data_IF_710013902868
#
_entry.id   IF_710013902868
#
_cell.length_a   1.000
_cell.length_b   1.000
_cell.length_c   1.000
_cell.angle_alpha   90.00
_cell.angle_beta   90.00
_cell.angle_gamma   90.00
#
_symmetry.space_group_name_H-M   'P 1'
#
loop_
_entity.id
_entity.type
_entity.pdbx_description
1 polymer ?
#
# COMPACT_ATOMS: atom_id res chain seq x y z
N UNK A 1 -26.95 1.86 40.48
CA UNK A 1 -26.06 1.19 39.84
C UNK A 1 -24.84 1.80 39.08
N UNK A 2 -23.95 1.73 40.22
CA UNK A 2 -22.50 2.46 39.23
C UNK A 2 -21.47 1.74 38.06
N UNK A 3 -21.58 2.40 37.31
CA UNK A 3 -20.86 1.49 36.04
C UNK A 3 -19.42 1.45 36.17
N UNK A 4 -18.74 0.33 37.09
CA UNK A 4 -17.65 0.57 37.01
C UNK A 4 -17.26 0.68 35.68
N UNK A 5 -15.91 1.56 35.94
CA UNK A 5 -14.63 1.58 34.98
C UNK A 5 -13.89 0.71 34.95
N UNK A 6 -13.74 0.47 33.63
CA UNK A 6 -12.81 -1.26 33.38
C UNK A 6 -11.05 -0.33 34.34
N UNK A 7 -10.77 -1.35 34.99
CA UNK A 7 -9.36 -1.53 35.63
C UNK A 7 -8.60 -1.13 34.52
N UNK A 8 -7.61 -0.40 35.02
CA UNK A 8 -6.42 -0.10 33.81
C UNK A 8 -5.33 -1.89 34.40
N UNK A 9 -5.30 -2.40 33.54
CA UNK A 9 -4.33 -3.49 33.61
C UNK A 9 -2.98 -2.47 33.91
N UNK A 10 -1.82 -3.25 34.72
CA UNK A 10 -0.77 -2.69 35.18
C UNK A 10 0.20 -2.88 33.40
N UNK A 11 1.17 -1.72 33.71
CA UNK A 11 1.79 -2.06 32.37
C UNK A 11 2.34 -2.70 31.88
N UNK A 12 2.55 -4.19 32.73
CA UNK A 12 3.84 -5.36 32.04
C UNK A 12 3.13 -6.20 30.93
N UNK A 13 1.62 -6.40 31.18
CA UNK A 13 0.97 -7.05 30.32
C UNK A 13 0.31 -6.55 29.44
N UNK A 14 1.00 -5.67 28.38
CA UNK A 14 0.46 -5.20 27.11
C UNK A 14 0.26 -6.39 26.29
N UNK A 15 -0.56 -6.57 25.71
CA UNK A 15 -0.78 -7.69 24.49
C UNK A 15 0.30 -7.43 23.51
N UNK A 16 1.12 -7.85 22.53
CA UNK A 16 1.65 -7.26 21.64
C UNK A 16 1.00 -6.55 20.39
N UNK A 17 1.33 -5.61 20.20
CA UNK A 17 0.87 -4.25 19.62
C UNK A 17 0.41 -5.06 17.86
N UNK A 18 -0.52 -4.96 16.94
CA UNK A 18 -0.77 -5.60 15.71
C UNK A 18 0.01 -4.95 14.55
N UNK A 19 1.26 -4.37 14.81
CA UNK A 19 1.84 -3.56 13.71
C UNK A 19 3.55 -3.15 14.81
N UNK A 20 3.95 -2.86 13.47
CA UNK A 20 5.60 -2.26 13.97
C UNK A 20 5.57 -0.77 13.71
N UNK A 21 7.05 -0.27 13.68
CA UNK A 21 7.28 1.02 13.19
C UNK A 21 8.97 0.66 13.01
N UNK A 22 8.66 1.01 11.04
CA UNK A 22 9.96 0.69 10.57
C UNK A 22 10.75 2.29 10.80
N UNK A 23 12.10 2.28 11.57
CA UNK A 23 12.65 3.39 11.67
C UNK A 23 12.94 4.30 10.55
N UNK A 24 13.10 5.80 10.68
CA UNK A 24 13.39 6.36 9.70
C UNK A 24 14.64 6.35 9.29
N UNK A 25 15.36 6.30 7.83
CA UNK A 25 16.61 6.85 7.61
C UNK A 25 17.50 8.00 8.28
N UNK A 26 18.92 7.61 9.24
CA UNK A 26 19.28 9.15 9.77
C UNK A 26 19.54 9.79 8.60
N UNK A 27 19.77 9.44 7.18
CA UNK A 27 20.05 10.26 6.38
C UNK A 27 18.82 11.30 5.31
N UNK A 28 19.43 12.11 5.34
CA UNK A 28 17.92 13.28 4.69
C UNK A 28 18.13 12.45 3.02
N UNK A 29 17.23 12.24 2.53
CA UNK A 29 16.45 11.53 1.51
C UNK A 29 17.37 12.45 0.45
N UNK A 30 17.85 11.77 -0.53
CA UNK A 30 18.41 12.46 -1.85
C UNK A 30 17.13 13.25 -3.03
N UNK A 31 17.78 14.25 -2.85
CA UNK A 31 16.50 14.92 -4.03
C UNK A 31 17.01 15.53 -5.23
N UNK A 32 15.93 15.35 -6.03
CA UNK A 32 16.18 15.83 -7.79
C UNK A 32 15.55 16.64 -8.09
N UNK A 33 15.63 16.82 -9.03
CA UNK A 33 14.55 17.98 -10.02
C UNK A 33 13.40 16.96 -11.17
N UNK A 34 12.69 17.65 -10.91
CA UNK A 34 12.10 16.45 -12.22
C UNK A 34 11.78 17.30 -13.53
N UNK A 35 11.39 15.95 -14.24
CA UNK A 35 11.20 16.57 -15.88
C UNK A 35 10.05 16.44 -15.65
N UNK A 36 9.63 17.42 -16.81
CA UNK A 36 7.66 17.39 -16.75
C UNK A 36 7.20 16.87 -17.41
N UNK A 37 6.09 16.39 -18.00
CA UNK A 37 5.25 15.12 -18.77
C UNK A 37 5.50 15.94 -20.40
N UNK A 38 6.09 16.95 -19.97
CA UNK A 38 6.24 17.04 -21.81
C UNK A 38 7.41 16.69 -22.59
N UNK A 39 8.26 15.98 -21.58
CA UNK A 39 9.57 15.20 -22.09
C UNK A 39 9.39 13.86 -21.68
N UNK A 40 9.86 13.03 -22.59
CA UNK A 40 10.34 11.46 -22.81
C UNK A 40 11.73 11.11 -22.49
N UNK A 41 12.30 10.52 -21.48
CA UNK A 41 13.76 10.28 -21.60
C UNK A 41 13.98 9.34 -22.08
N UNK A 42 14.94 9.25 -22.88
CA UNK A 42 15.28 8.07 -23.91
C UNK A 42 16.43 7.02 -23.22
N UNK A 43 16.54 6.79 -21.72
CA UNK A 43 16.84 5.69 -20.99
C UNK A 43 16.11 5.44 -19.98
N UNK A 44 14.67 6.08 -20.12
CA UNK A 44 14.00 5.32 -19.11
C UNK A 44 12.58 4.67 -20.10
N UNK A 45 12.22 3.78 -19.21
CA UNK A 45 10.93 2.99 -19.27
C UNK A 45 9.45 3.37 -18.97
N UNK A 46 9.04 3.04 -20.63
CA UNK A 46 7.04 3.83 -20.46
C UNK A 46 6.29 2.13 -20.82
N UNK A 47 4.98 2.02 -19.78
CA UNK A 47 4.25 1.49 -20.57
C UNK A 47 3.12 0.58 -19.42
N UNK A 48 2.72 -0.48 -19.14
CA UNK A 48 1.87 -0.76 -18.32
C UNK A 48 2.08 -2.06 -17.65
N UNK A 49 1.32 -2.65 -16.55
CA UNK A 49 2.05 -3.88 -15.63
C UNK A 49 0.38 -4.30 -15.44
N UNK A 50 -0.20 -5.55 -15.85
CA UNK A 50 -1.16 -5.92 -15.55
C UNK A 50 -0.58 -7.22 -14.28
N UNK A 51 -1.89 -6.62 -13.10
CA UNK A 51 -1.41 -7.37 -11.93
C UNK A 51 -2.79 -8.05 -11.25
N UNK A 52 -2.69 -9.05 -11.01
CA UNK A 52 -3.60 -10.30 -10.10
C UNK A 52 -3.29 -10.01 -8.82
N UNK A 53 -4.74 -8.95 -7.92
CA UNK A 53 -4.68 -9.19 -6.76
C UNK A 53 -5.44 -10.18 -6.20
N UNK A 54 -4.54 -11.33 -5.09
CA UNK A 54 -5.28 -12.27 -4.44
C UNK A 54 -5.36 -12.28 -3.10
N UNK A 55 -6.97 -11.65 -2.55
CA UNK A 55 -7.91 -11.38 -0.91
C UNK A 55 -7.06 -12.57 -0.33
N UNK A 56 -6.36 -12.64 0.73
CA UNK A 56 -6.00 -14.12 1.43
C UNK A 56 -6.86 -13.82 3.21
N UNK A 57 -7.03 -12.50 3.47
CA UNK A 57 -7.92 -11.98 4.34
C UNK A 57 -8.81 -11.32 4.07
N UNK A 58 -10.21 -11.14 4.82
CA UNK A 58 -11.25 -10.45 3.55
C UNK A 58 -10.81 -8.63 4.14
N UNK A 59 -11.38 -8.09 3.05
CA UNK A 59 -10.96 -6.71 2.42
C UNK A 59 -12.01 -5.65 2.37
N UNK A 60 -12.10 -4.55 3.24
CA UNK A 60 -13.20 -3.52 3.23
C UNK A 60 -12.78 -1.98 2.65
N UNK A 61 -12.77 -1.95 1.91
CA UNK A 61 -11.99 -0.56 1.03
C UNK A 61 -13.17 0.52 1.41
N UNK A 62 -13.35 1.37 2.13
CA UNK A 62 -14.94 2.28 2.39
C UNK A 62 -14.86 3.12 1.31
N UNK A 63 -16.85 3.30 1.65
CA UNK A 63 -17.16 4.68 0.40
C UNK A 63 -16.89 5.59 1.38
N UNK A 64 -16.93 5.62 2.93
CA UNK A 64 -17.60 6.60 3.36
C UNK A 64 -19.10 6.72 3.70
N UNK A 65 -20.08 5.66 3.00
CA UNK A 65 -21.37 5.72 2.52
C UNK A 65 -22.05 4.55 3.40
N UNK A 66 -23.26 4.81 4.57
CA UNK A 66 -23.95 3.54 5.04
C UNK A 66 -25.01 3.56 3.82
N UNK A 67 -25.19 2.13 3.78
CA UNK A 67 -26.56 2.04 2.59
C UNK A 67 -27.53 1.12 3.81
N UNK A 68 -28.87 1.08 3.08
CA UNK A 68 -29.62 -0.16 3.44
C UNK A 68 -29.19 -1.37 3.17
N UNK A 69 -29.49 -2.87 3.91
CA UNK A 69 -28.73 -4.00 3.55
C UNK A 69 -29.60 -4.50 2.70
N UNK A 70 -30.76 -4.10 2.14
CA UNK A 70 -31.64 -4.91 1.08
C UNK A 70 -30.72 -4.37 -0.28
N UNK A 71 -30.59 -2.99 -0.44
CA UNK A 71 -29.54 -2.58 -1.60
C UNK A 71 -28.03 -2.98 -1.70
N UNK A 72 -27.53 -4.04 -1.01
CA UNK A 72 -26.62 -4.49 -1.02
C UNK A 72 -26.55 -6.20 -1.02
N UNK A 73 -27.97 -6.33 -0.65
CA UNK A 73 -28.28 -8.08 -0.93
C UNK A 73 -28.00 -8.59 0.71
N UNK A 74 -27.93 -7.98 1.51
CA UNK A 74 -27.69 -8.35 3.00
C UNK A 74 -28.76 -8.28 3.70
N UNK A 75 -29.00 -9.30 4.86
CA UNK A 75 -29.97 -9.12 5.81
C UNK A 75 -29.83 -8.18 6.92
N UNK A 76 -28.53 -7.52 7.32
CA UNK A 76 -28.14 -6.32 7.96
C UNK A 76 -28.79 -5.34 8.00
N UNK A 77 -29.43 -4.53 8.46
CA UNK A 77 -30.27 -3.58 8.20
C UNK A 77 -29.74 -2.25 7.45
N UNK A 78 -28.60 -2.26 8.38
CA UNK A 78 -27.32 -1.08 7.96
C UNK A 78 -26.01 -1.84 7.70
N UNK A 79 -25.44 -1.34 6.67
CA UNK A 79 -24.23 -1.29 6.29
C UNK A 79 -23.04 -0.49 5.31
N UNK A 80 -22.04 -0.41 5.90
CA UNK A 80 -21.06 0.33 5.18
C UNK A 80 -20.39 -0.25 4.29
N UNK A 81 -20.76 0.70 3.15
CA UNK A 81 -20.47 -0.08 1.74
C UNK A 81 -19.30 -0.15 1.31
N UNK A 82 -18.66 -0.88 0.38
CA UNK A 82 -17.62 -0.91 -0.09
C UNK A 82 -17.62 0.11 -1.48
N UNK A 83 -16.23 0.10 -1.91
CA UNK A 83 -16.17 1.14 -3.38
C UNK A 83 -16.87 -0.34 -4.20
N UNK A 84 -17.51 0.20 -5.21
CA UNK A 84 -18.18 -0.65 -6.38
C UNK A 84 -17.59 0.16 -7.62
N UNK A 85 -17.29 -1.06 -8.83
CA UNK A 85 -16.65 -0.49 -10.00
C UNK A 85 -18.36 -0.28 -11.21
N UNK A 86 -18.10 -0.27 -12.52
CA UNK A 86 -19.51 0.06 -13.16
C UNK A 86 -19.45 -1.38 -13.16
N UNK A 87 -20.53 -1.39 -13.41
CA UNK A 87 -21.38 -3.31 -13.16
C UNK A 87 -21.64 -3.85 -11.90
N UNK A 88 -21.69 -2.74 -10.70
CA UNK A 88 -21.60 -3.18 -9.24
C UNK A 88 -21.03 -4.29 -8.67
N UNK A 89 -19.76 -4.55 -9.30
CA UNK A 89 -18.57 -5.25 -8.98
C UNK A 89 -17.59 -4.28 -7.78
N UNK A 90 -17.33 -5.46 -6.63
CA UNK A 90 -16.68 -4.66 -5.76
C UNK A 90 -15.28 -4.28 -6.48
N UNK A 91 -14.90 -3.19 -5.82
CA UNK A 91 -13.93 -2.39 -6.40
C UNK A 91 -12.72 -1.93 -5.56
N UNK A 92 -11.37 -1.56 -5.47
CA UNK A 92 -10.72 -1.05 -4.53
C UNK A 92 -10.08 -0.47 -5.79
N UNK A 93 -10.41 1.24 -5.12
CA UNK A 93 -10.17 2.52 -5.72
C UNK A 93 -8.25 2.83 -6.19
N UNK A 94 -8.02 2.91 -7.35
CA UNK A 94 -7.04 3.17 -7.51
C UNK A 94 -5.75 3.63 -6.86
N UNK A 95 -6.30 4.65 -5.97
CA UNK A 95 -5.67 5.91 -5.00
C UNK A 95 -5.09 4.81 -3.86
N UNK A 96 -5.88 3.35 -3.40
CA UNK A 96 -6.14 3.20 -1.84
C UNK A 96 -5.00 1.99 -2.83
N UNK A 97 -4.71 1.54 -3.78
CA UNK A 97 -3.10 0.47 -4.09
C UNK A 97 -2.24 1.57 -4.41
N UNK A 98 -2.32 2.63 -4.95
CA UNK A 98 -1.21 3.57 -4.92
C UNK A 98 -0.58 3.77 -3.53
N UNK A 99 -1.72 4.28 -2.44
CA UNK A 99 -1.25 4.80 -1.27
C UNK A 99 -0.51 3.47 -0.75
N UNK A 100 -0.89 2.43 -0.28
CA UNK A 100 -0.64 1.20 -0.02
C UNK A 100 1.34 0.74 -0.48
N UNK A 101 1.11 0.86 -1.46
CA UNK A 101 2.85 0.70 -2.68
C UNK A 101 3.47 1.89 -2.56
N UNK A 102 2.77 3.16 -2.31
CA UNK A 102 3.64 4.18 -1.97
C UNK A 102 3.98 4.35 -0.44
N UNK A 103 3.26 3.63 0.33
CA UNK A 103 4.00 3.62 2.06
C UNK A 103 5.29 2.62 1.78
N UNK A 104 5.12 1.45 0.84
CA UNK A 104 6.36 0.84 1.01
C UNK A 104 7.22 1.46 0.15
N UNK A 105 7.50 2.28 -0.74
CA UNK A 105 8.02 2.40 -1.70
C UNK A 105 9.18 3.86 -1.02
N UNK A 106 8.01 4.42 -0.24
CA UNK A 106 8.36 5.82 0.77
C UNK A 106 9.81 5.06 1.70
N UNK A 107 9.38 3.93 2.33
CA UNK A 107 9.99 3.31 3.34
C UNK A 107 11.61 2.65 3.20
N UNK A 108 11.24 1.63 1.56
CA UNK A 108 12.58 1.57 1.18
C UNK A 108 13.35 2.22 0.33
N UNK A 109 13.09 3.54 0.09
CA UNK A 109 14.27 4.29 -0.78
C UNK A 109 14.43 5.86 -0.36
N UNK A 110 14.53 5.61 0.86
CA UNK A 110 14.57 6.92 1.96
C UNK A 110 14.20 7.98 1.06
N UNK A 111 13.13 8.57 1.40
CA UNK A 111 12.13 9.03 0.70
C UNK A 111 11.39 9.82 2.01
N UNK A 112 10.75 11.39 1.75
CA UNK A 112 10.04 11.91 2.70
C UNK A 112 8.51 11.25 2.87
N UNK A 113 8.01 11.67 4.25
CA UNK A 113 6.41 11.18 3.99
C UNK A 113 5.44 12.23 3.23
N UNK A 114 4.37 11.57 1.95
CA UNK A 114 3.87 13.08 1.48
C UNK A 114 2.43 13.42 2.16
N UNK A 115 2.17 12.62 2.65
CA UNK A 115 0.89 12.79 2.93
C UNK A 115 0.86 12.69 5.04
N UNK A 116 1.34 13.94 5.58
CA UNK A 116 1.31 13.88 7.11
C UNK A 116 -0.28 14.12 7.71
N UNK A 117 -1.24 13.93 8.26
CA UNK A 117 -2.18 14.08 9.08
C UNK A 117 -1.82 15.37 10.42
N UNK A 118 -2.79 16.51 9.97
CA UNK A 118 -2.55 17.62 10.84
C UNK A 118 -3.39 17.26 12.27
N UNK A 119 -3.98 16.06 12.78
CA UNK A 119 -4.86 15.86 13.22
C UNK A 119 -4.16 15.51 14.92
N UNK A 120 -2.41 14.94 14.49
CA UNK A 120 -2.00 14.82 15.56
C UNK A 120 -0.48 15.74 16.13
N UNK A 121 -0.96 17.08 14.90
CA UNK A 121 0.30 17.97 14.91
C UNK A 121 0.51 18.55 16.96
N UNK A 122 -0.24 18.25 18.10
CA UNK A 122 0.15 18.48 19.09
C UNK A 122 0.74 17.28 19.99
N UNK A 123 0.43 15.80 19.39
CA UNK A 123 1.46 14.83 19.89
C UNK A 123 2.67 14.46 19.12
N UNK A 124 2.49 14.68 17.91
CA UNK A 124 3.38 14.22 17.18
C UNK A 124 4.34 15.25 16.19
N UNK A 125 5.53 15.39 16.49
CA UNK A 125 5.94 16.20 15.39
C UNK A 125 6.91 15.01 14.26
N UNK A 126 6.55 15.39 13.44
CA UNK A 126 7.67 14.81 12.52
C UNK A 126 8.72 15.19 12.27
N UNK A 127 9.89 14.38 11.85
CA UNK A 127 11.13 15.04 11.62
C UNK A 127 11.31 15.95 9.84
N UNK A 128 11.99 17.18 9.94
CA UNK A 128 11.87 18.18 9.38
C UNK A 128 12.29 17.03 7.68
N UNK A 129 13.43 16.56 8.02
CA UNK A 129 13.81 15.92 6.51
C UNK A 129 12.94 14.93 6.30
N UNK A 130 11.82 14.38 6.86
CA UNK A 130 11.41 13.19 6.30
C UNK A 130 10.01 14.36 5.74
N UNK A 131 9.59 15.72 6.25
CA UNK A 131 8.78 16.26 5.27
C UNK A 131 9.53 16.79 3.85
N UNK A 132 8.23 16.81 2.72
CA UNK A 132 8.32 17.33 1.57
C UNK A 132 9.44 18.19 1.70
N UNK A 133 10.26 18.96 0.83
CA UNK A 133 11.21 19.90 0.16
C UNK A 133 9.94 21.13 0.70
N UNK A 134 10.28 22.38 0.56
CA UNK A 134 9.40 23.56 0.48
C UNK A 134 10.00 23.77 -0.51
N UNK A 135 10.48 23.69 -1.42
CA UNK A 135 10.93 23.75 -3.23
C UNK A 135 10.18 22.45 -3.61
N UNK A 136 9.08 23.45 -4.88
CA UNK A 136 8.36 22.25 -5.29
C UNK A 136 9.35 21.33 -6.61
N UNK A 137 10.43 21.80 -6.82
CA UNK A 137 11.35 21.58 -8.01
C UNK A 137 12.16 20.52 -7.37
N UNK A 138 12.43 20.26 -5.83
CA UNK A 138 13.21 19.11 -5.06
C UNK A 138 12.39 17.80 -4.56
N UNK A 139 12.35 16.80 -5.58
CA UNK A 139 11.74 15.72 -5.11
C UNK A 139 12.04 14.60 -4.87
N UNK A 140 12.18 13.87 -3.52
CA UNK A 140 12.54 12.65 -2.79
C UNK A 140 12.26 11.78 -4.33
N UNK A 141 12.42 10.12 -3.97
CA UNK A 141 12.56 9.01 -4.86
C UNK A 141 11.30 8.92 -5.14
N UNK A 142 9.80 8.70 -3.58
CA UNK A 142 9.06 8.31 -3.95
C UNK A 142 8.11 9.68 -4.37
N UNK A 143 8.89 11.15 -4.13
CA UNK A 143 8.00 12.03 -4.93
C UNK A 143 8.01 12.10 -6.10
N UNK A 144 9.18 11.71 -6.83
CA UNK A 144 9.20 11.72 -8.30
C UNK A 144 8.52 10.63 -8.92
N UNK A 145 8.01 9.30 -8.32
CA UNK A 145 7.37 8.28 -9.06
C UNK A 145 5.98 8.70 -8.86
N UNK A 146 5.73 8.84 -7.05
CA UNK A 146 3.90 8.95 -7.36
C UNK A 146 3.43 9.81 -7.21
N UNK A 147 4.06 10.96 -7.52
CA UNK A 147 3.69 12.22 -7.22
C UNK A 147 3.54 13.61 -6.52
N UNK A 148 3.75 14.59 -6.13
CA UNK A 148 4.03 15.50 -5.03
C UNK A 148 3.05 16.52 -5.48
N UNK A 149 3.18 17.19 -4.13
CA UNK A 149 2.59 18.46 -4.68
C UNK A 149 2.96 19.60 -5.94
N UNK A 150 1.64 20.14 -6.64
CA UNK A 150 2.79 20.81 -7.98
C UNK A 150 3.11 19.74 -9.42
N UNK A 151 3.11 18.28 -8.74
CA UNK A 151 3.73 17.45 -9.54
C UNK A 151 3.31 16.12 -9.93
N UNK A 152 2.53 15.79 -10.71
CA UNK A 152 1.53 14.75 -11.23
C UNK A 152 2.83 13.45 -11.68
N UNK A 153 2.53 12.21 -10.67
CA UNK A 153 3.41 11.11 -10.46
C UNK A 153 3.32 10.58 -12.18
N UNK A 154 4.69 9.75 -11.77
CA UNK A 154 5.55 8.67 -13.08
C UNK A 154 4.51 7.62 -13.31
N UNK A 155 3.75 7.42 -12.10
CA UNK A 155 3.24 6.10 -12.09
C UNK A 155 1.27 6.55 -12.13
N UNK A 156 0.37 5.56 -12.33
CA UNK A 156 -1.17 5.57 -12.23
C UNK A 156 -1.44 4.14 -12.05
N UNK A 157 -1.98 4.02 -11.07
CA UNK A 157 -3.22 2.97 -10.30
C UNK A 157 -4.66 2.85 -11.25
N UNK A 158 -4.87 2.26 -12.09
CA UNK A 158 -6.89 1.94 -12.60
C UNK A 158 -7.43 1.55 -11.09
N UNK A 159 -8.85 1.68 -10.67
CA UNK A 159 -9.53 0.65 -10.40
C UNK A 159 -9.52 -0.65 -10.31
N UNK A 160 -9.29 -1.48 -9.05
CA UNK A 160 -9.19 -2.93 -9.40
C UNK A 160 -10.09 -3.74 -9.60
N UNK A 161 -10.71 -4.11 -10.08
CA UNK A 161 -12.48 -4.79 -10.08
C UNK A 161 -11.69 -6.22 -10.04
N UNK A 162 -12.96 -6.66 -8.78
CA UNK A 162 -13.50 -7.83 -8.64
C UNK A 162 -14.23 -8.75 -9.62
N UNK A 163 -13.27 -9.76 -10.18
CA UNK A 163 -13.95 -10.80 -11.14
C UNK A 163 -15.20 -11.98 -10.63
N UNK A 164 -15.16 -11.63 -9.40
CA UNK A 164 -16.38 -12.45 -8.69
C UNK A 164 -17.38 -10.72 -8.86
N UNK A 165 -18.56 -11.34 -8.85
CA UNK A 165 -19.53 -10.01 -8.81
C UNK A 165 -20.42 -10.01 -7.48
N UNK A 166 -20.36 -11.06 -6.78
CA UNK A 166 -21.45 -11.23 -5.48
C UNK A 166 -20.39 -10.84 -4.04
N UNK A 167 -20.90 -9.90 -3.21
CA UNK A 167 -19.92 -8.71 -2.24
C UNK A 167 -20.64 -9.65 -0.54
N UNK A 168 -19.60 -10.02 0.05
CA UNK A 168 -20.06 -10.52 1.17
C UNK A 168 -20.67 -9.50 2.86
N UNK A 169 -21.24 -9.66 3.62
CA UNK A 169 -21.29 -9.07 4.87
C UNK A 169 -20.65 -9.60 5.61
N UNK A 170 -19.88 -8.79 6.17
CA UNK A 170 -18.88 -9.04 7.18
C UNK A 170 -19.03 -8.19 8.36
N UNK A 171 -18.57 -8.00 9.90
CA UNK A 171 -18.29 -7.38 10.64
C UNK A 171 -16.75 -7.14 11.55
N UNK A 172 -16.83 -5.35 11.43
CA UNK A 172 -15.99 -5.30 11.78
C UNK A 172 -15.74 -4.31 13.39
N UNK A 173 -15.26 -5.29 14.19
CA UNK A 173 -14.86 -4.55 15.43
C UNK A 173 -14.46 -2.90 15.61
N UNK A 174 -15.13 -2.41 16.90
CA UNK A 174 -14.75 -1.57 16.90
C UNK A 174 -13.62 -1.20 17.36
N UNK A 175 -12.63 -0.20 16.36
CA UNK A 175 -10.97 -0.41 16.71
C UNK A 175 -11.04 1.19 17.62
N UNK A 176 -9.81 1.16 18.42
CA UNK A 176 -9.45 1.81 18.71
C UNK A 176 -8.83 3.20 18.11
N UNK A 177 -9.47 4.46 18.63
CA UNK A 177 -8.43 5.26 17.87
C UNK A 177 -6.63 5.16 18.50
N UNK A 178 -5.88 5.56 17.28
CA UNK A 178 -4.42 6.21 17.82
C UNK A 178 -4.61 6.55 19.53
N UNK A 179 -3.73 6.40 19.76
CA UNK A 179 -3.50 7.11 20.95
C UNK A 179 -1.84 7.58 21.21
N UNK A 180 -1.43 8.84 20.39
CA UNK A 180 -0.30 8.93 20.48
C UNK A 180 -0.30 10.07 21.99
N UNK A 181 -0.82 10.34 22.78
CA UNK A 181 -0.76 10.79 23.69
C UNK A 181 -0.45 9.98 25.02
N UNK A 182 -0.64 8.59 24.61
CA UNK A 182 -0.57 8.15 26.01
C UNK A 182 0.03 6.64 25.21
N UNK A 183 0.83 6.58 24.36
CA UNK A 183 1.87 5.60 24.05
C UNK A 183 3.45 6.52 23.45
N UNK A 184 3.94 6.55 24.69
CA UNK A 184 5.44 6.46 24.07
C UNK A 184 6.06 5.98 22.63
N UNK A 185 5.85 4.84 22.54
CA UNK A 185 6.63 4.05 21.24
C UNK A 185 6.64 4.66 20.02
N UNK A 186 5.98 5.94 19.71
CA UNK A 186 5.49 6.15 18.66
C UNK A 186 6.86 7.46 18.14
N UNK A 187 6.89 7.71 19.83
CA UNK A 187 8.03 9.21 20.02
C UNK A 187 10.04 8.60 20.69
N UNK A 188 10.71 9.58 20.01
CA UNK A 188 11.84 9.73 20.22
C UNK A 188 11.96 10.99 20.77
N UNK A 189 12.24 11.69 21.66
CA UNK A 189 12.57 13.11 21.70
C UNK A 189 11.28 14.15 21.51
N UNK A 190 10.07 14.08 21.73
CA UNK A 190 9.04 13.82 21.09
C UNK A 190 8.92 13.82 19.27
N UNK A 191 9.42 13.33 18.67
CA UNK A 191 9.98 13.31 17.33
C UNK A 191 9.11 11.93 16.50
N UNK A 192 8.33 11.40 15.84
CA UNK A 192 7.66 10.41 15.33
C UNK A 192 9.36 9.18 14.94
N UNK A 193 9.20 8.43 15.23
CA UNK A 193 10.39 7.33 15.20
C UNK A 193 10.50 6.62 13.82
N UNK A 194 9.42 6.09 13.55
CA UNK A 194 9.24 5.52 11.78
C UNK A 194 7.72 5.02 11.27
N UNK A 195 7.61 4.92 10.37
CA UNK A 195 6.59 4.08 9.80
C UNK A 195 5.85 3.24 10.38
N UNK A 196 4.84 3.12 10.51
CA UNK A 196 3.59 2.39 11.23
C UNK A 196 3.09 1.19 10.07
N UNK A 197 3.58 -0.11 10.46
CA UNK A 197 3.18 -0.92 9.48
C UNK A 197 2.38 -1.85 9.90
N UNK A 198 1.24 -2.61 9.92
CA UNK A 198 0.44 -3.92 10.41
C UNK A 198 0.74 -4.94 9.69
N UNK A 199 1.09 -5.80 11.39
CA UNK A 199 0.92 -7.53 10.79
C UNK A 199 -0.13 -8.36 9.92
N UNK A 200 0.35 -9.39 8.61
CA UNK A 200 -0.28 -10.08 8.33
C UNK A 200 -1.03 -11.35 9.48
N UNK A 201 -1.88 -11.51 9.22
CA UNK A 201 -2.62 -13.11 10.20
C UNK A 201 -2.96 -13.62 9.20
N UNK A 202 -3.04 -15.08 10.26
CA UNK A 202 -3.52 -16.17 9.65
C UNK A 202 -5.31 -16.02 8.75
N UNK A 203 -6.14 -15.37 9.55
CA UNK A 203 -7.66 -14.86 9.51
C UNK A 203 -7.31 -13.82 10.01
N UNK A 204 -8.38 -13.16 9.68
CA UNK A 204 -9.21 -11.68 10.70
C UNK A 204 -9.76 -11.87 11.57
N UNK A 205 -9.79 -11.69 12.94
CA UNK A 205 -11.08 -11.76 14.03
C UNK A 205 -12.41 -12.08 13.79
N UNK A 206 -12.93 -13.05 13.96
CA UNK A 206 -14.15 -13.37 13.56
C UNK A 206 -15.49 -12.97 14.75
N UNK A 207 -15.45 -11.63 14.67
CA UNK A 207 -16.32 -11.86 16.32
C UNK A 207 -17.88 -12.47 15.61
N UNK A 208 -18.14 -13.22 15.21
CA UNK A 208 -19.52 -13.27 14.78
C UNK A 208 -20.20 -11.86 14.02
N UNK A 209 -21.75 -11.99 14.33
CA UNK A 209 -22.39 -10.39 14.24
C UNK A 209 -22.74 -9.77 14.82
N UNK A 210 -21.43 -8.95 15.74
CA UNK A 210 -20.15 -8.41 16.69
C UNK A 210 -19.96 -7.19 15.34
N UNK A 211 -20.56 -5.98 15.68
CA UNK A 211 -19.72 -4.74 15.84
C UNK A 211 -20.36 -3.84 14.19
N UNK A 212 -19.61 -3.41 13.87
CA UNK A 212 -19.86 -2.70 12.34
C UNK A 212 -20.11 -3.14 11.66
N UNK A 213 -21.33 -4.01 10.88
CA UNK A 213 -21.43 -4.30 9.63
C UNK A 213 -20.69 -4.03 8.34
N UNK A 214 -19.96 -4.82 7.81
CA UNK A 214 -19.30 -4.03 6.14
C UNK A 214 -19.39 -4.63 5.54
N UNK A 215 -19.88 -4.39 3.56
CA UNK A 215 -19.32 -4.61 3.00
C UNK A 215 -17.96 -5.57 2.45
N UNK A 216 -17.89 -6.39 2.46
CA UNK A 216 -16.53 -7.03 2.01
C UNK A 216 -16.37 -7.89 0.90
N UNK A 217 -14.76 -8.27 0.39
CA UNK A 217 -14.13 -8.98 -0.34
C UNK A 217 -13.51 -9.89 0.59
N UNK A 218 -13.96 -11.17 0.42
CA UNK A 218 -13.91 -12.91 1.03
C UNK A 218 -12.02 -12.81 0.79
N UNK A 219 -11.86 -13.91 1.43
CA UNK A 219 -10.18 -14.73 1.27
C UNK A 219 -11.10 -15.12 -0.30
N UNK A 220 -9.46 -15.72 -1.29
CA UNK A 220 -9.84 -16.23 -2.45
C UNK A 220 -10.37 -15.28 -3.19
N UNK A 221 -11.06 -14.11 -2.96
CA UNK A 221 -11.48 -12.78 -3.96
C UNK A 221 -10.49 -12.59 -4.79
N UNK A 222 -10.18 -12.26 -6.12
CA UNK A 222 -9.50 -11.99 -6.79
C UNK A 222 -9.65 -10.74 -7.78
N UNK A 223 -8.74 -9.97 -7.82
CA UNK A 223 -8.99 -8.73 -8.37
C UNK A 223 -8.17 -8.37 -9.62
N UNK A 224 -8.38 -7.47 -10.72
CA UNK A 224 -8.07 -7.40 -11.46
C UNK A 224 -7.33 -6.05 -11.41
N UNK A 225 -5.97 -5.73 -11.88
CA UNK A 225 -5.83 -3.63 -12.46
C UNK A 225 -4.62 -3.64 -13.21
N UNK A 226 -4.51 -2.46 -13.91
CA UNK A 226 -3.44 -1.87 -14.49
C UNK A 226 -3.01 -0.50 -13.78
N UNK A 227 -1.51 -1.07 -13.69
CA UNK A 227 -0.63 0.28 -13.49
C UNK A 227 -0.05 0.47 -14.65
N UNK A 228 -0.03 2.32 -14.72
CA UNK A 228 0.66 2.60 -16.07
C UNK A 228 1.88 3.36 -15.56
N UNK A 229 2.86 3.66 -16.43
CA UNK A 229 4.22 4.21 -15.59
C UNK A 229 4.82 4.86 -17.01
N UNK A 230 5.53 5.82 -17.18
CA UNK A 230 5.62 7.04 -18.12
C UNK A 230 7.27 7.18 -17.31
N UNK A 231 8.38 7.46 -18.18
CA UNK A 231 9.67 7.96 -17.40
C UNK A 231 10.61 7.35 -16.38
N UNK A 232 10.09 6.03 -16.25
CA UNK A 232 10.90 5.13 -14.99
C UNK A 232 11.93 4.78 -15.42
N UNK A 233 13.64 5.59 -14.82
CA UNK A 233 14.51 4.76 -14.53
C UNK A 233 14.53 3.02 -14.21
N UNK A 234 15.51 2.19 -14.65
CA UNK A 234 15.59 0.83 -14.31
C UNK A 234 15.63 0.57 -12.98
N UNK A 235 15.69 1.25 -12.14
CA UNK A 235 16.44 1.20 -10.79
C UNK A 235 14.84 2.17 -9.79
N UNK A 236 14.40 2.79 -10.48
CA UNK A 236 12.56 3.13 -10.34
C UNK A 236 11.59 1.89 -10.38
N UNK A 237 11.94 1.44 -11.87
CA UNK A 237 11.06 0.19 -12.13
C UNK A 237 11.06 -0.45 -11.32
N UNK A 238 12.56 -1.20 -10.45
CA UNK A 238 13.36 -2.38 -9.51
C UNK A 238 12.72 -1.89 -8.34
N UNK A 239 13.03 -0.92 -7.83
CA UNK A 239 11.93 -0.77 -5.96
C UNK A 239 10.50 -0.91 -6.34
N UNK A 240 10.05 -0.43 -7.84
CA UNK A 240 8.99 -0.58 -7.82
C UNK A 240 8.16 -2.33 -7.51
N UNK A 241 8.90 -2.83 -8.40
CA UNK A 241 8.36 -4.03 -8.45
C UNK A 241 9.09 -4.58 -6.81
N UNK A 242 10.05 -4.54 -6.14
CA UNK A 242 10.23 -4.59 -4.93
C UNK A 242 8.80 -4.62 -4.02
N UNK A 243 8.33 -2.93 -4.59
CA UNK A 243 7.44 -2.58 -3.30
C UNK A 243 5.87 -3.05 -3.57
N UNK A 244 5.81 -3.78 -4.92
CA UNK A 244 4.45 -4.91 -5.28
C UNK A 244 4.96 -6.20 -4.91
N UNK A 245 5.96 -6.54 -4.16
CA UNK A 245 6.25 -7.96 -3.53
C UNK A 245 6.79 -9.14 -4.25
N UNK A 246 7.50 -8.06 -5.09
CA UNK A 246 7.91 -9.43 -6.58
C UNK A 246 9.39 -9.58 -5.86
N UNK A 247 10.18 -9.72 -4.32
CA UNK A 247 11.45 -10.03 -4.25
C UNK A 247 11.58 -10.97 -3.62
N UNK A 248 11.55 -12.32 -3.92
CA UNK A 248 11.58 -13.86 -3.46
C UNK A 248 12.53 -13.37 -1.91
N UNK A 249 13.95 -12.79 -2.16
CA UNK A 249 14.57 -12.84 -0.87
C UNK A 249 13.68 -12.31 0.27
N UNK A 250 12.65 -10.97 0.03
CA UNK A 250 12.11 -10.39 0.76
C UNK A 250 10.47 -10.55 0.80
N UNK A 251 10.25 -11.72 0.81
CA UNK A 251 8.86 -12.45 0.45
C UNK A 251 7.58 -11.37 1.37
N UNK A 252 6.74 -10.70 1.13
CA UNK A 252 5.35 -10.14 1.68
C UNK A 252 4.64 -9.92 0.61
N UNK A 253 3.15 -9.49 1.67
CA UNK A 253 1.93 -8.96 0.76
C UNK A 253 1.64 -7.82 1.03
N UNK A 254 0.40 -6.80 0.37
CA UNK A 254 0.10 -5.85 0.43
C UNK A 254 -1.34 -5.97 1.89
N UNK A 255 -0.72 -4.69 2.84
CA UNK A 255 -1.75 -4.50 3.75
C UNK A 255 -2.95 -3.22 3.26
N UNK A 256 -3.94 -3.74 2.73
CA UNK A 256 -4.79 -2.69 2.18
C UNK A 256 -6.40 -2.56 2.72
N UNK A 257 -6.77 -1.39 3.13
CA UNK A 257 -7.96 -0.80 3.45
C UNK A 257 -8.29 -0.89 5.10
N UNK A 258 -9.49 -1.11 5.45
CA UNK A 258 -9.83 -0.91 6.50
C UNK A 258 -9.51 -2.23 7.80
N UNK A 259 -9.72 -2.69 8.85
CA UNK A 259 -9.39 -3.93 9.70
C UNK A 259 -8.08 -3.99 10.02
N UNK A 260 -7.41 -3.09 9.61
CA UNK A 260 -5.60 -3.92 9.68
C UNK A 260 -5.53 -4.49 11.05
N UNK A 261 -5.67 -3.57 12.64
CA UNK A 261 -5.24 -4.30 13.63
C UNK A 261 -5.31 -5.57 14.05
N UNK A 262 -6.89 -5.94 12.89
CA UNK A 262 -7.89 -7.22 13.24
C UNK A 262 -7.75 -8.34 12.26
N UNK A 263 -6.28 -7.96 11.56
CA UNK A 263 -5.91 -9.30 10.27
C UNK A 263 -6.45 -8.90 9.08
N UNK A 264 -7.49 -8.14 8.83
CA UNK A 264 -7.87 -7.97 7.50
C UNK A 264 -6.96 -7.29 6.54
N UNK A 265 -7.36 -7.51 5.20
CA UNK A 265 -6.76 -6.49 4.32
C UNK A 265 -5.71 -7.28 3.82
N UNK A 266 -5.24 -8.52 3.78
CA UNK A 266 -3.80 -8.87 3.32
C UNK A 266 -4.37 -9.57 1.77
N UNK A 267 -3.22 -8.94 0.48
CA UNK A 267 -3.46 -9.28 -0.53
C UNK A 267 -2.18 -9.47 -1.48
N UNK A 268 -1.60 -10.71 -1.52
CA UNK A 268 -0.68 -10.88 -2.72
C UNK A 268 -1.27 -10.50 -4.20
N UNK A 269 0.06 -9.84 -4.78
CA UNK A 269 0.15 -9.23 -5.76
C UNK A 269 1.06 -10.23 -6.73
N UNK A 270 0.33 -10.47 -8.23
CA UNK A 270 1.06 -11.03 -9.09
C UNK A 270 1.07 -10.62 -10.56
N UNK A 271 2.23 -10.27 -10.97
CA UNK A 271 2.45 -9.61 -12.39
C UNK A 271 2.04 -10.57 -13.15
N UNK A 272 1.04 -10.63 -14.44
CA UNK A 272 0.81 -11.28 -15.54
C UNK A 272 1.61 -10.92 -16.46
N UNK A 273 1.37 -9.92 -16.81
CA UNK A 273 2.19 -9.31 -18.33
C UNK A 273 2.54 -8.05 -17.89
N UNK A 274 3.65 -7.37 -18.95
CA UNK A 274 4.42 -6.12 -18.92
C UNK A 274 4.69 -5.70 -20.22
N UNK A 275 3.88 -4.71 -20.63
CA UNK A 275 4.25 -4.11 -21.93
C UNK A 275 5.10 -2.95 -21.51
N UNK A 276 6.46 -2.96 -21.81
CA UNK A 276 7.75 -1.82 -21.76
C UNK A 276 8.53 -1.30 -22.89
N UNK A 277 8.57 -0.40 -22.43
CA UNK A 277 9.55 0.51 -24.07
C UNK A 277 10.40 1.68 -23.53
N UNK A 278 11.16 2.06 -24.14
CA UNK A 278 11.73 3.01 -24.08
C UNK A 278 12.00 4.28 -25.38
N UNK A 279 12.05 3.33 -26.52
CA UNK A 279 11.61 4.37 -27.55
C UNK A 279 10.69 4.88 -28.41
N UNK A 280 10.33 5.87 -27.30
CA UNK A 280 8.33 6.48 -27.76
C UNK A 280 8.94 6.88 -29.04
N UNK A 281 9.24 7.68 -30.00
CA UNK A 281 9.40 8.02 -31.08
C UNK A 281 9.12 7.06 -32.19
N UNK A 282 10.17 5.98 -31.93
CA UNK A 282 9.76 4.39 -32.79
C UNK A 282 8.46 3.90 -32.86
N UNK A 283 8.23 3.77 -31.99
CA UNK A 283 6.84 3.45 -31.21
C UNK A 283 5.43 4.42 -31.98
N UNK A 284 5.68 5.45 -31.82
CA UNK A 284 5.11 5.90 -32.66
C UNK A 284 4.92 6.07 -34.29
N UNK A 285 5.69 5.76 -34.85
CA UNK A 285 5.98 6.02 -36.29
C UNK A 285 5.64 4.73 -37.32
N UNK A 286 4.90 3.61 -36.27
CA UNK A 286 4.77 2.66 -37.07
C UNK A 286 2.92 2.38 -36.86
N UNK A 287 2.74 1.81 -37.95
CA UNK A 287 0.94 1.95 -37.67
C UNK A 287 0.64 0.19 -36.90
N UNK A 288 2.00 -0.46 -37.48
CA UNK A 288 2.37 -1.60 -36.46
C UNK A 288 3.34 -1.62 -35.63
N UNK A 289 2.57 -1.94 -34.33
CA UNK A 289 3.31 -1.82 -32.66
C UNK A 289 4.49 -3.33 -32.97
N UNK A 290 5.51 -2.87 -33.73
CA UNK A 290 6.50 -4.70 -33.55
C UNK A 290 7.21 -4.72 -32.28
N UNK A 291 7.10 -3.65 -31.13
CA UNK A 291 7.59 -3.69 -29.43
C UNK A 291 6.88 -3.28 -28.74
N UNK A 292 5.48 -3.66 -29.14
CA UNK A 292 4.63 -4.32 -27.56
C UNK A 292 4.17 -5.52 -27.37
N UNK A 293 5.36 -6.45 -28.02
CA UNK A 293 4.35 -7.73 -27.00
C UNK A 293 4.97 -7.65 -25.87
N UNK A 294 3.60 -7.71 -25.00
CA UNK A 294 3.40 -8.06 -23.31
C UNK A 294 4.62 -8.90 -23.19
N UNK A 295 5.49 -8.76 -22.47
CA UNK A 295 6.56 -9.51 -21.67
C UNK A 295 5.53 -10.74 -20.81
N UNK A 296 5.71 -11.79 -21.13
CA UNK A 296 5.16 -13.10 -20.26
C UNK A 296 6.23 -14.02 -20.14
N UNK A 297 5.62 -14.44 -19.06
CA UNK A 297 6.93 -15.65 -18.45
C UNK A 297 7.72 -15.84 -18.30
N UNK A 298 8.97 -16.01 -18.93
CA UNK A 298 9.88 -16.07 -18.28
C UNK A 298 11.21 -14.89 -18.74
N UNK A 299 10.62 -14.60 -19.90
CA UNK A 299 10.96 -12.60 -20.26
C UNK A 299 10.79 -11.86 -19.32
N UNK A 300 8.94 -11.69 -18.75
CA UNK A 300 8.45 -11.02 -18.04
C UNK A 300 9.56 -11.28 -16.43
N UNK A 301 10.11 -12.17 -16.02
CA UNK A 301 10.46 -12.51 -14.72
C UNK A 301 12.30 -12.09 -15.00
N UNK A 302 13.28 -12.23 -16.06
CA UNK A 302 14.26 -12.24 -16.38
C UNK A 302 14.06 -10.51 -16.72
N UNK A 303 12.99 -9.15 -17.28
CA UNK A 303 12.56 -8.48 -17.35
C UNK A 303 12.83 -8.06 -15.80
N UNK A 304 11.87 -7.87 -14.76
CA UNK A 304 11.21 -7.80 -13.11
C UNK A 304 13.36 -8.06 -12.77
N UNK A 305 13.77 -9.06 -12.54
CA UNK A 305 14.69 -9.15 -12.04
C UNK A 305 16.01 -8.55 -12.13
N UNK A 306 16.44 -8.36 -13.32
CA UNK A 306 17.44 -6.94 -14.28
C UNK A 306 16.93 -5.59 -13.62
N UNK A 307 15.69 -5.36 -13.35
CA UNK A 307 15.55 -3.97 -12.56
C UNK A 307 15.53 -3.83 -11.73
N UNK A 308 15.41 -4.97 -10.65
CA UNK A 308 15.45 -5.48 -9.15
C UNK A 308 16.99 -4.94 -9.07
N UNK A 309 17.74 -5.78 -9.60
CA UNK A 309 19.16 -5.91 -9.52
C UNK A 309 20.36 -4.01 -9.80
N UNK A 310 19.35 -3.62 -10.49
CA UNK A 310 19.64 -2.15 -10.81
C UNK A 310 19.02 -1.69 -9.61
N UNK A 311 18.03 -1.50 -9.27
CA UNK A 311 17.87 -0.52 -7.72
C UNK A 311 18.80 -0.74 -7.11
N UNK A 312 19.12 -1.91 -6.89
CA UNK A 312 20.56 -2.36 -5.33
C UNK A 312 21.44 -1.59 -6.09
N UNK A 313 22.12 -2.33 -7.46
CA UNK A 313 23.11 -1.22 -7.68
C UNK A 313 23.36 -0.22 -7.65
N UNK A 314 22.48 0.29 -7.69
CA UNK A 314 21.64 2.33 -7.98
C UNK A 314 22.24 2.45 -6.22
N UNK A 315 22.09 1.52 -5.12
CA UNK A 315 21.86 2.12 -3.86
C UNK A 315 20.62 2.87 -3.67
N UNK A 316 19.38 2.50 -4.53
CA UNK A 316 18.02 3.36 -4.50
C UNK A 316 17.28 2.16 -2.99
N UNK A 317 18.02 1.37 -2.78
CA UNK A 317 17.06 0.15 -2.27
C UNK A 317 17.73 1.01 -0.90
N UNK A 318 16.95 1.08 0.60
CA UNK A 318 17.49 0.90 1.80
C UNK A 318 17.18 -0.48 2.37
N UNK A 319 18.39 -1.30 2.23
CA UNK A 319 18.52 -2.40 2.64
C UNK A 319 17.89 -2.84 4.24
N UNK A 320 18.66 -2.08 5.37
CA UNK A 320 18.02 -2.10 6.29
C UNK A 320 16.59 -2.50 6.61
N UNK A 321 15.67 -1.38 5.78
CA UNK A 321 13.98 -1.36 6.52
C UNK A 321 13.54 -1.83 5.14
N UNK A 322 13.91 -2.30 4.22
CA UNK A 322 13.76 -3.85 3.40
C UNK A 322 13.61 -4.73 4.23
N UNK A 323 14.47 -5.21 5.08
CA UNK A 323 14.45 -6.36 5.57
C UNK A 323 13.15 -6.82 7.03
N UNK A 324 13.57 -5.07 7.46
CA UNK A 324 12.49 -4.97 8.51
C UNK A 324 10.65 -4.76 8.24
N UNK A 325 10.72 -4.57 7.08
CA UNK A 325 9.77 -4.51 6.21
C UNK A 325 9.13 -6.26 5.90
N UNK A 326 9.77 -6.56 5.46
CA UNK A 326 9.94 -7.65 4.54
C UNK A 326 9.31 -8.87 5.92
N UNK A 327 9.94 -8.83 6.83
CA UNK A 327 9.81 -9.18 8.57
C UNK A 327 8.10 -8.95 9.04
N UNK A 328 7.83 -7.63 8.92
CA UNK A 328 6.32 -7.36 9.43
C UNK A 328 5.55 -7.45 8.39
N UNK A 329 5.69 -7.41 7.21
CA UNK A 329 4.79 -7.72 5.83
C UNK A 329 4.83 -9.21 5.64
N UNK A 330 5.58 -10.51 6.37
CA UNK A 330 6.02 -11.32 5.98
C UNK A 330 4.64 -12.32 5.60
N UNK A 331 4.55 -12.45 4.40
CA UNK A 331 3.22 -13.52 4.20
C UNK A 331 3.93 -15.22 2.94
N UNK A 332 3.25 -16.21 3.43
CA UNK A 332 2.90 -16.86 4.91
C UNK A 332 2.65 -16.33 6.22
N UNK A 333 2.15 -16.09 7.00
CA UNK A 333 2.70 -15.76 8.46
C UNK A 333 1.92 -16.92 9.14
N UNK A 334 2.64 -17.44 10.60
CA UNK A 334 1.81 -18.19 11.31
C UNK A 334 1.30 -17.10 12.45
N UNK A 335 1.79 -15.55 12.44
CA UNK A 335 0.77 -14.58 13.71
C UNK A 335 -1.24 -14.79 13.61
N UNK A 336 -1.09 -14.55 14.93
CA UNK A 336 -2.78 -14.39 14.87
C UNK A 336 -3.02 -13.16 14.93
N UNK A 337 -4.40 -12.92 14.53
CA UNK A 337 -4.63 -11.49 14.49
C UNK A 337 -4.86 -11.36 16.23
N UNK A 338 -4.88 -10.39 17.10
CA UNK A 338 -4.88 -9.85 18.79
C UNK A 338 -6.40 -10.15 18.82
N UNK A 339 -6.47 -10.82 20.08
CA UNK A 339 -8.28 -10.63 20.62
C UNK A 339 -8.56 -9.99 20.89
N UNK A 340 -9.07 -8.80 20.48
CA UNK A 340 -9.55 -7.81 21.22
C UNK A 340 -9.84 -6.42 20.97
N UNK A 341 -10.32 -5.51 21.40
CA UNK A 341 -10.22 -3.80 20.81
C UNK A 341 -9.07 -3.29 20.77
N UNK A 342 -8.67 -2.96 19.71
CA UNK A 342 -7.26 -2.47 19.41
C UNK A 342 -7.62 -1.69 18.59
#
# INVERSE_FOLDING_TARGET
MTTSRPIRKPVNELEPKPYELIPFPKQKPTLKHPVGHDQYKKDCYHGSIELILKVKTAVHVSTGIVALGTDVKSKVPLIKTMTQGKQQKLAIAGSSLKGAVRSIYETITNSTLAVVTGKYRPQIQIPRERLPSSKNTELCPASLVFGALDWQGLIQFSDAICQKAESMTGFMPSLYRPRPDEYRGYLQNGKAVGRKFYYHAIKAVDGGQQGIPVQQAGAEYVFTTQLQFKNLADAELGALFIALGQDQQHPFALKVGGGKPIGMGTMTVEISSIAAFQNVRDRYRHYTLSDSVALTGQPMQEFIQARMAAAHRHKLIEMAQLQQLSEILKFPTDRKAPQGMY
#
